data_IF_385706300481
#
_entry.id   IF_385706300481
#
_cell.length_a   1.000
_cell.length_b   1.000
_cell.length_c   1.000
_cell.angle_alpha   90.00
_cell.angle_beta   90.00
_cell.angle_gamma   90.00
#
_symmetry.space_group_name_H-M   'P 1'
#
loop_
_entity.id
_entity.type
_entity.pdbx_description
1 polymer ?
#
# COMPACT_ATOMS: atom_id res chain seq x y z
N UNK A 1 32.29 -9.39 12.05
CA UNK A 1 31.39 -8.73 10.78
C UNK A 1 31.38 -6.87 10.88
N UNK A 2 31.99 -6.32 9.99
CA UNK A 2 32.39 -4.79 10.35
C UNK A 2 31.01 -4.62 10.01
N UNK A 3 30.70 -3.44 11.61
CA UNK A 3 29.11 -2.75 11.63
C UNK A 3 28.89 -1.50 10.79
N UNK A 4 29.79 -1.37 10.04
CA UNK A 4 29.79 -0.31 8.87
C UNK A 4 29.18 -0.76 7.83
N UNK A 5 29.54 -2.49 7.35
CA UNK A 5 29.18 -2.74 5.82
C UNK A 5 27.69 -3.18 6.39
N UNK A 6 26.96 -3.52 7.84
CA UNK A 6 25.47 -3.67 7.74
C UNK A 6 25.10 -2.48 7.10
N UNK A 7 24.93 -1.48 7.94
CA UNK A 7 24.75 -0.01 8.06
C UNK A 7 24.29 0.34 6.66
N UNK A 8 25.50 -0.10 5.60
CA UNK A 8 25.19 0.44 4.15
C UNK A 8 24.59 -0.59 3.70
N UNK A 9 24.45 -2.24 3.72
CA UNK A 9 24.19 -3.18 3.10
C UNK A 9 22.31 -2.62 3.68
N UNK A 10 22.03 -2.33 4.43
CA UNK A 10 20.34 -2.27 5.24
C UNK A 10 20.04 -0.92 4.69
N UNK A 11 20.81 0.13 4.21
CA UNK A 11 20.69 1.71 3.17
C UNK A 11 20.41 1.11 1.99
N UNK A 12 21.40 0.39 1.08
CA UNK A 12 21.15 -0.34 0.06
C UNK A 12 19.71 -0.89 -0.27
N UNK A 13 19.61 -1.63 0.51
CA UNK A 13 18.02 -2.68 0.66
C UNK A 13 17.01 -1.89 0.84
N UNK A 14 17.07 -0.59 1.56
CA UNK A 14 16.29 0.24 1.71
C UNK A 14 15.93 0.86 0.56
N UNK A 15 16.84 1.29 0.06
CA UNK A 15 16.57 2.04 -1.60
C UNK A 15 15.79 1.58 -2.65
N UNK A 16 16.78 0.20 -2.82
CA UNK A 16 16.19 -0.38 -3.76
C UNK A 16 14.48 -0.96 -3.51
N UNK A 17 14.07 -1.12 -1.99
CA UNK A 17 12.59 -1.36 -2.15
C UNK A 17 12.08 0.19 -1.88
N UNK A 18 12.76 1.03 -1.46
CA UNK A 18 11.78 2.21 -2.24
C UNK A 18 11.75 2.64 -3.50
N UNK A 19 12.70 2.28 -4.34
CA UNK A 19 12.76 2.38 -6.14
C UNK A 19 11.74 1.63 -6.63
N UNK A 20 11.48 0.63 -5.91
CA UNK A 20 10.35 -0.33 -6.38
C UNK A 20 8.99 0.14 -6.43
N UNK A 21 8.64 0.61 -4.74
CA UNK A 21 7.37 1.24 -4.63
C UNK A 21 7.26 2.30 -5.66
N UNK A 22 8.45 3.10 -5.86
CA UNK A 22 8.04 4.54 -6.84
C UNK A 22 7.69 3.92 -8.07
N UNK A 23 8.41 2.68 -8.46
CA UNK A 23 7.80 2.04 -10.24
C UNK A 23 6.51 1.93 -9.78
N UNK A 24 6.20 1.18 -9.17
CA UNK A 24 4.56 0.75 -8.89
C UNK A 24 3.79 1.55 -8.55
N UNK A 25 3.84 2.66 -7.80
CA UNK A 25 3.30 3.90 -7.96
C UNK A 25 2.80 4.75 -9.16
N UNK A 26 3.89 4.43 -10.24
CA UNK A 26 3.92 4.63 -11.56
C UNK A 26 3.29 4.06 -12.44
N UNK A 27 3.28 3.00 -12.11
CA UNK A 27 2.42 1.92 -12.82
C UNK A 27 0.79 2.01 -12.09
N UNK A 28 0.68 2.41 -11.13
CA UNK A 28 -0.41 2.39 -10.35
C UNK A 28 -0.93 3.82 -11.15
N UNK A 29 -0.25 4.37 -11.37
CA UNK A 29 -0.92 5.94 -11.46
C UNK A 29 -1.53 6.16 -12.74
N UNK A 30 -0.38 5.46 -13.99
CA UNK A 30 -1.02 5.27 -15.96
C UNK A 30 -2.05 4.58 -15.75
N UNK A 31 -2.48 3.16 -15.13
CA UNK A 31 -3.35 2.34 -14.84
C UNK A 31 -4.80 3.11 -14.85
N UNK A 32 -4.50 3.89 -13.35
CA UNK A 32 -5.56 4.90 -13.08
C UNK A 32 -6.08 5.84 -13.62
N UNK A 33 -5.04 6.35 -14.87
CA UNK A 33 -5.66 7.33 -15.50
C UNK A 33 -6.02 6.85 -16.91
N UNK A 34 -5.33 5.46 -17.14
CA UNK A 34 -6.36 4.63 -18.66
C UNK A 34 -7.14 4.54 -18.19
N UNK A 35 -7.91 4.16 -17.31
CA UNK A 35 -9.27 4.16 -16.75
C UNK A 35 -10.27 5.01 -17.38
N UNK A 36 -9.56 6.28 -16.92
CA UNK A 36 -10.50 7.62 -16.91
C UNK A 36 -10.88 8.19 -18.02
N UNK A 37 -10.00 7.78 -19.22
CA UNK A 37 -9.54 8.22 -20.57
C UNK A 37 -10.49 7.24 -21.91
N UNK A 38 -10.25 6.19 -21.43
CA UNK A 38 -11.02 5.27 -22.27
C UNK A 38 -12.46 4.85 -22.23
N UNK A 39 -13.41 6.55 -22.95
CA UNK A 39 -14.76 6.39 -22.46
C UNK A 39 -15.27 6.42 -24.00
N UNK A 40 -14.17 6.23 -24.92
CA UNK A 40 -14.84 6.54 -26.23
C UNK A 40 -14.23 5.72 -27.52
N UNK A 41 -14.00 4.35 -26.89
CA UNK A 41 -13.83 3.79 -28.28
C UNK A 41 -14.26 2.42 -27.45
N UNK A 42 -15.64 1.92 -28.48
CA UNK A 42 -16.40 -0.02 -27.91
C UNK A 42 -15.16 -0.72 -28.71
N UNK A 43 -14.97 -1.25 -27.59
CA UNK A 43 -14.78 -3.33 -28.26
C UNK A 43 -14.96 -3.92 -27.23
N UNK A 44 -16.19 -4.99 -27.55
CA UNK A 44 -16.37 -5.69 -26.86
C UNK A 44 -15.37 -7.21 -26.61
N UNK A 45 -16.16 -7.58 -25.48
CA UNK A 45 -15.54 -9.44 -25.31
C UNK A 45 -14.31 -9.69 -24.23
N UNK A 46 -14.47 -9.80 -23.30
CA UNK A 46 -14.21 -10.47 -22.26
C UNK A 46 -12.39 -10.61 -21.90
N UNK A 47 -12.80 -9.90 -20.26
CA UNK A 47 -11.41 -9.75 -19.41
C UNK A 47 -11.58 -9.98 -18.05
N UNK A 48 -11.83 -11.24 -17.20
CA UNK A 48 -11.90 -11.38 -16.57
C UNK A 48 -10.64 -11.18 -15.13
N UNK A 49 -9.64 -10.84 -16.47
CA UNK A 49 -8.15 -11.12 -15.35
C UNK A 49 -7.83 -9.82 -14.81
N UNK A 50 -8.23 -8.69 -15.11
CA UNK A 50 -7.94 -6.95 -15.19
C UNK A 50 -8.00 -7.30 -13.24
N UNK A 51 -8.91 -7.75 -12.19
CA UNK A 51 -9.20 -7.62 -10.81
C UNK A 51 -8.05 -7.84 -9.92
N UNK A 52 -7.76 -9.48 -10.43
CA UNK A 52 -6.69 -10.30 -9.58
C UNK A 52 -5.70 -9.75 -9.95
N UNK A 53 -5.52 -8.90 -11.33
CA UNK A 53 -4.18 -8.09 -11.28
C UNK A 53 -3.54 -6.84 -10.15
N UNK A 54 -4.96 -6.14 -9.99
CA UNK A 54 -4.64 -5.20 -9.48
C UNK A 54 -4.78 -5.72 -7.85
N UNK A 55 -5.49 -6.38 -7.16
CA UNK A 55 -5.21 -6.73 -6.33
C UNK A 55 -4.04 -7.18 -5.74
N UNK A 56 -3.39 -8.14 -6.34
CA UNK A 56 -1.75 -8.65 -6.24
C UNK A 56 -0.91 -7.65 -6.47
N UNK A 57 -0.99 -6.59 -6.99
CA UNK A 57 -0.05 -5.06 -7.04
C UNK A 57 -0.39 -4.40 -5.90
N UNK A 58 -1.83 -4.08 -5.24
CA UNK A 58 -2.13 -3.62 -3.98
C UNK A 58 -0.99 -4.90 -2.99
N UNK A 59 -1.71 -5.46 -2.74
CA UNK A 59 -0.94 -6.85 -1.60
C UNK A 59 0.64 -6.40 -1.98
N UNK A 60 1.27 -6.60 -3.23
CA UNK A 60 2.97 -6.66 -3.40
C UNK A 60 3.09 -4.87 -2.86
N UNK A 61 2.42 -3.53 -3.08
CA UNK A 61 2.50 -2.58 -2.47
C UNK A 61 2.53 -2.75 -0.99
N UNK A 62 1.79 -3.23 -0.14
CA UNK A 62 1.39 -3.26 1.28
C UNK A 62 2.95 -3.78 1.72
N UNK A 63 3.27 -5.32 0.86
CA UNK A 63 4.37 -5.77 1.82
C UNK A 63 5.76 -4.98 1.23
N UNK A 64 5.84 -4.65 0.14
CA UNK A 64 7.04 -3.67 0.75
C UNK A 64 7.10 -2.46 0.94
N UNK A 65 5.87 -1.92 1.40
CA UNK A 65 5.92 -0.69 2.40
C UNK A 65 6.13 -0.96 3.75
N UNK A 66 5.74 -2.36 3.83
CA UNK A 66 5.76 -2.98 5.60
C UNK A 66 7.70 -3.70 5.39
N UNK A 67 8.35 -3.90 4.40
CA UNK A 67 9.64 -4.05 4.36
C UNK A 67 10.31 -2.78 4.51
N UNK A 68 9.82 -1.58 3.87
CA UNK A 68 10.43 -0.37 3.74
C UNK A 68 10.45 0.04 4.97
N UNK A 69 9.52 0.41 5.70
CA UNK A 69 9.41 0.58 7.37
C UNK A 69 10.21 -0.03 8.30
N UNK A 70 10.31 -1.19 8.12
CA UNK A 70 11.18 -2.42 8.61
C UNK A 70 12.78 -2.01 8.44
N UNK A 71 13.13 -1.56 7.27
CA UNK A 71 14.49 -1.25 6.85
C UNK A 71 14.59 0.25 7.29
N UNK A 72 13.78 0.73 7.49
CA UNK A 72 14.42 2.15 7.85
C UNK A 72 14.28 2.43 9.10
N UNK A 73 13.67 1.93 9.75
CA UNK A 73 13.65 1.45 11.74
C UNK A 73 14.92 0.67 11.96
N UNK A 74 15.38 -0.15 11.31
CA UNK A 74 16.72 -0.64 11.56
C UNK A 74 17.54 0.09 11.14
N UNK A 75 17.75 0.98 9.98
CA UNK A 75 18.30 2.13 9.56
C UNK A 75 18.97 2.58 10.70
N UNK A 76 17.49 3.40 11.32
CA UNK A 76 17.76 4.29 12.60
C UNK A 76 18.58 4.00 13.56
N UNK A 77 18.24 2.71 14.34
CA UNK A 77 18.67 1.97 15.29
C UNK A 77 20.15 1.94 14.98
N UNK A 78 20.49 1.23 13.87
CA UNK A 78 22.23 1.12 13.55
C UNK A 78 22.93 2.39 13.21
N UNK A 79 21.84 3.62 12.65
CA UNK A 79 22.51 5.53 12.93
C UNK A 79 22.41 5.59 14.55
N UNK A 80 21.26 5.54 15.07
CA UNK A 80 21.57 5.82 16.69
C UNK A 80 22.84 5.16 17.52
N UNK A 81 22.96 3.58 17.07
CA UNK A 81 24.13 3.11 17.61
C UNK A 81 25.59 4.00 17.66
N UNK A 82 26.77 3.56 18.70
CA UNK A 82 27.90 3.60 18.86
C UNK A 82 28.56 4.09 17.18
N UNK A 83 28.17 3.29 15.83
CA UNK A 83 28.43 3.33 14.72
C UNK A 83 28.08 4.13 13.70
N UNK A 84 27.05 4.88 14.48
CA UNK A 84 26.54 5.64 13.54
C UNK A 84 27.03 7.00 13.39
N UNK A 85 27.42 7.40 12.42
CA UNK A 85 28.29 8.87 11.78
C UNK A 85 27.09 9.93 11.94
N UNK A 86 27.43 11.08 12.32
CA UNK A 86 26.16 12.36 11.75
C UNK A 86 25.74 11.97 10.57
N UNK A 87 26.17 11.54 9.30
CA UNK A 87 26.08 11.61 8.65
C UNK A 87 24.80 10.48 7.73
N UNK A 88 25.04 8.85 8.61
CA UNK A 88 24.40 8.16 8.66
C UNK A 88 23.01 8.20 9.51
N UNK A 89 22.83 9.81 10.69
CA UNK A 89 21.75 10.15 11.15
C UNK A 89 20.95 10.79 10.46
N UNK A 90 21.23 11.50 9.65
CA UNK A 90 20.55 12.20 8.14
C UNK A 90 20.27 11.45 7.24
N UNK A 91 21.12 10.58 7.03
CA UNK A 91 20.28 9.73 5.92
C UNK A 91 18.74 8.64 6.05
N UNK A 92 18.94 8.20 7.73
CA UNK A 92 17.97 7.77 7.99
C UNK A 92 16.77 8.55 8.30
N UNK A 93 16.99 9.62 8.86
CA UNK A 93 16.20 10.51 8.54
C UNK A 93 15.48 11.17 7.17
N UNK A 94 15.90 11.42 6.74
CA UNK A 94 15.51 11.22 5.36
C UNK A 94 14.66 10.12 4.61
N UNK A 95 15.64 8.79 5.28
CA UNK A 95 14.58 8.00 4.43
C UNK A 95 13.20 7.76 5.38
N UNK A 96 12.99 8.33 6.74
CA UNK A 96 12.11 8.45 7.46
C UNK A 96 11.02 9.37 6.28
N UNK A 97 11.29 10.73 6.07
CA UNK A 97 10.66 11.36 4.94
C UNK A 97 9.97 10.85 4.11
N UNK A 98 10.76 10.17 3.13
CA UNK A 98 10.59 9.39 2.52
C UNK A 98 9.41 8.53 2.31
N UNK A 99 9.45 7.63 3.45
CA UNK A 99 8.45 6.59 3.78
C UNK A 99 7.55 7.56 4.15
N UNK A 100 7.15 8.39 4.90
CA UNK A 100 6.26 9.22 4.94
C UNK A 100 5.11 9.99 3.94
N UNK A 101 6.48 10.76 3.01
CA UNK A 101 5.86 11.24 1.59
C UNK A 101 5.12 9.79 1.00
N UNK A 102 5.83 8.56 0.47
CA UNK A 102 5.15 7.43 0.09
C UNK A 102 3.87 6.97 0.67
N UNK A 103 4.18 6.87 1.90
CA UNK A 103 2.46 6.78 2.55
C UNK A 103 1.62 7.43 2.56
N UNK A 104 1.53 9.19 2.28
CA UNK A 104 0.67 10.11 1.60
C UNK A 104 0.16 10.21 0.44
N UNK A 105 1.68 9.31 -0.43
CA UNK A 105 0.90 9.43 -2.18
C UNK A 105 0.08 8.18 -2.06
N UNK A 106 0.11 6.75 -1.38
CA UNK A 106 0.01 5.89 -1.85
C UNK A 106 -1.46 5.96 -1.33
N UNK A 107 -1.84 6.34 -0.28
CA UNK A 107 -3.25 6.57 0.32
C UNK A 107 -4.06 7.79 -0.19
N UNK A 108 -3.66 8.67 -1.05
CA UNK A 108 -4.04 9.29 -1.79
C UNK A 108 -4.61 8.66 -3.27
N UNK A 109 -3.62 7.93 -4.11
CA UNK A 109 -3.67 7.02 -5.17
C UNK A 109 -4.95 5.95 -4.81
N UNK A 110 -4.82 4.88 -3.65
CA UNK A 110 -5.97 4.48 -3.01
C UNK A 110 -7.35 4.78 -3.18
N UNK A 111 -7.50 6.09 -2.78
CA UNK A 111 -8.65 6.72 -2.39
C UNK A 111 -9.06 7.26 -3.81
N UNK A 112 -8.47 7.85 -4.73
CA UNK A 112 -8.58 8.27 -5.83
C UNK A 112 -9.17 6.51 -6.98
N UNK A 113 -8.41 6.12 -6.51
CA UNK A 113 -8.94 4.80 -7.87
C UNK A 113 -10.60 3.84 -6.82
N UNK A 114 -10.63 3.92 -5.34
CA UNK A 114 -11.56 3.79 -4.64
C UNK A 114 -12.93 4.77 -5.40
N UNK A 115 -12.14 5.57 -4.90
CA UNK A 115 -14.20 7.12 -5.68
C UNK A 115 -14.30 6.92 -7.25
N UNK A 116 -12.96 6.42 -8.07
CA UNK A 116 -13.22 5.93 -9.22
C UNK A 116 -14.25 4.52 -9.71
N UNK A 117 -13.79 3.77 -9.14
CA UNK A 117 -14.81 2.37 -9.08
C UNK A 117 -15.61 2.84 -8.43
N UNK A 118 -15.78 3.10 -7.17
CA UNK A 118 -17.49 3.47 -6.68
C UNK A 118 -18.23 4.30 -7.84
N UNK A 119 -17.85 5.40 -8.43
CA UNK A 119 -18.54 5.89 -9.90
C UNK A 119 -18.90 5.24 -10.70
N UNK A 120 -18.16 4.40 -11.23
CA UNK A 120 -18.21 3.68 -12.01
C UNK A 120 -19.38 2.05 -11.83
N UNK A 121 -19.58 2.06 -10.34
CA UNK A 121 -20.53 1.19 -10.21
C UNK A 121 -22.10 1.65 -10.00
N UNK A 122 -21.80 3.37 -9.75
CA UNK A 122 -22.88 3.63 -10.09
C UNK A 122 -23.49 4.78 -11.06
N UNK A 123 -22.65 4.41 -11.87
CA UNK A 123 -22.88 5.11 -13.24
C UNK A 123 -22.44 4.16 -14.48
N UNK A 124 -22.05 3.09 -14.38
CA UNK A 124 -21.90 1.99 -15.59
C UNK A 124 -22.87 1.17 -15.70
N UNK A 125 -23.76 1.30 -14.87
CA UNK A 125 -25.25 0.61 -14.82
C UNK A 125 -26.02 1.02 -15.45
N UNK A 126 -25.86 2.03 -16.25
CA UNK A 126 -27.20 2.94 -16.84
C UNK A 126 -27.22 2.68 -17.95
N UNK A 127 -26.09 2.07 -18.72
CA UNK A 127 -26.17 1.66 -20.47
C UNK A 127 -27.08 -0.03 -20.48
N UNK A 128 -27.14 -0.80 -20.16
CA UNK A 128 -27.69 -1.85 -19.84
C UNK A 128 -29.09 -2.40 -19.48
N UNK A 129 -29.86 -1.59 -19.58
CA UNK A 129 -31.48 -2.09 -19.58
C UNK A 129 -31.55 -2.77 -21.11
N UNK A 130 -31.00 -4.30 -21.53
CA UNK A 130 -31.82 -4.84 -21.84
C UNK A 130 -31.38 -6.20 -21.55
N UNK A 131 -32.49 -6.90 -20.93
CA UNK A 131 -32.12 -8.68 -20.59
C UNK A 131 -31.36 -9.18 -19.56
N UNK A 132 -32.13 -9.59 -18.60
CA UNK A 132 -32.17 -10.58 -17.79
C UNK A 132 -30.90 -11.02 -16.81
N UNK A 133 -31.67 -11.52 -15.59
CA UNK A 133 -31.25 -12.14 -14.80
C UNK A 133 -30.58 -11.43 -13.61
N UNK A 134 -31.95 -11.21 -12.75
CA UNK A 134 -31.78 -10.87 -10.95
C UNK A 134 -31.38 -11.98 -9.94
N UNK A 135 -30.48 -12.85 -10.14
CA UNK A 135 -29.94 -13.87 -9.64
C UNK A 135 -28.62 -13.56 -9.29
N UNK A 136 -27.93 -13.04 -9.97
CA UNK A 136 -26.20 -12.78 -10.02
C UNK A 136 -25.80 -11.32 -9.19
N UNK A 137 -26.63 -10.33 -9.36
CA UNK A 137 -26.66 -9.26 -8.59
C UNK A 137 -26.32 -9.18 -7.00
N UNK A 138 -27.42 -10.32 -6.91
CA UNK A 138 -27.51 -10.44 -5.08
C UNK A 138 -26.17 -11.48 -4.58
N UNK A 139 -25.68 -12.11 -5.61
CA UNK A 139 -24.66 -13.07 -4.99
C UNK A 139 -23.24 -12.62 -5.32
N UNK A 140 -23.20 -11.49 -6.10
CA UNK A 140 -21.87 -10.85 -6.38
C UNK A 140 -21.79 -9.16 -4.93
N UNK A 141 -23.02 -9.24 -4.64
CA UNK A 141 -23.35 -8.61 -3.52
C UNK A 141 -22.86 -9.08 -2.31
N UNK A 142 -23.61 -9.70 -2.26
CA UNK A 142 -23.14 -10.94 -0.84
C UNK A 142 -21.32 -11.11 -1.06
N UNK A 143 -20.82 -11.79 -1.83
CA UNK A 143 -19.47 -11.73 -2.04
C UNK A 143 -18.93 -10.67 -1.98
N UNK A 144 -18.49 -9.19 -2.33
CA UNK A 144 -18.82 -8.11 -1.71
C UNK A 144 -18.55 -7.55 -0.14
N UNK A 145 -19.83 -7.83 0.21
CA UNK A 145 -20.24 -7.39 1.52
C UNK A 145 -19.08 -8.56 2.29
N UNK A 146 -18.64 -10.05 1.93
CA UNK A 146 -18.10 -10.79 2.60
C UNK A 146 -16.54 -10.60 2.51
N UNK A 147 -16.04 -9.95 1.37
CA UNK A 147 -14.75 -9.42 0.97
C UNK A 147 -14.60 -8.11 1.84
N UNK A 148 -15.78 -7.22 2.11
CA UNK A 148 -15.49 -6.09 2.93
C UNK A 148 -15.30 -6.48 3.94
N UNK A 149 -15.88 -7.37 4.80
CA UNK A 149 -16.04 -8.17 6.33
C UNK A 149 -14.85 -8.18 6.80
N UNK A 150 -14.48 -8.98 5.52
CA UNK A 150 -12.99 -9.39 5.55
C UNK A 150 -11.82 -8.52 5.73
N UNK A 151 -11.69 -7.45 4.68
CA UNK A 151 -10.87 -6.12 4.82
C UNK A 151 -11.20 -6.03 6.19
N UNK A 152 -12.40 -4.87 6.42
CA UNK A 152 -12.40 -4.90 7.97
C UNK A 152 -12.18 -5.38 9.17
N UNK A 153 -12.47 -6.79 9.44
CA UNK A 153 -11.63 -7.91 10.02
C UNK A 153 -9.74 -7.65 10.14
N UNK A 154 -9.50 -7.39 8.76
CA UNK A 154 -8.02 -7.06 8.45
C UNK A 154 -7.36 -5.93 8.97
N UNK A 155 -7.93 -5.04 8.84
CA UNK A 155 -7.82 -3.55 9.40
C UNK A 155 -7.76 -3.45 10.64
N UNK A 156 -8.84 -3.92 11.46
CA UNK A 156 -8.76 -4.16 13.09
C UNK A 156 -7.37 -5.16 13.71
N UNK A 157 -7.66 -6.34 13.15
CA UNK A 157 -6.21 -6.84 13.63
C UNK A 157 -5.13 -5.84 13.38
N UNK A 158 -4.90 -5.15 12.33
CA UNK A 158 -3.74 -4.39 11.76
C UNK A 158 -4.10 -2.89 13.16
N UNK A 159 -4.95 -2.83 13.53
CA UNK A 159 -4.80 -1.52 14.49
C UNK A 159 -4.56 -2.01 15.92
N UNK A 160 -4.98 -3.26 15.76
CA UNK A 160 -4.82 -4.03 17.15
C UNK A 160 -3.20 -3.88 17.62
N UNK A 161 -2.66 -4.54 16.45
CA UNK A 161 -1.29 -4.92 16.37
C UNK A 161 -0.61 -3.71 16.38
N UNK A 162 -1.10 -2.44 15.70
CA UNK A 162 -0.62 -1.12 15.84
C UNK A 162 -0.62 -0.83 17.87
N UNK A 163 -1.74 -1.01 18.43
CA UNK A 163 -1.92 -0.83 19.52
C UNK A 163 -0.84 -1.59 20.56
N UNK A 164 -0.72 -2.70 20.24
CA UNK A 164 0.16 -3.83 21.18
C UNK A 164 1.34 -2.89 20.78
N UNK A 165 1.79 -2.67 19.96
CA UNK A 165 3.26 -2.50 19.19
C UNK A 165 3.17 -1.07 19.97
N UNK A 166 2.47 -0.02 19.97
CA UNK A 166 2.44 1.56 20.44
C UNK A 166 2.30 1.00 22.27
N UNK A 167 1.59 0.49 22.64
CA UNK A 167 1.60 -0.23 24.05
C UNK A 167 3.58 -0.72 24.64
N UNK A 168 3.96 -1.47 23.93
CA UNK A 168 5.09 -1.96 24.13
C UNK A 168 6.32 -0.53 23.92
N UNK A 169 6.18 0.01 22.94
CA UNK A 169 6.56 1.42 23.15
C UNK A 169 6.86 2.39 23.92
N UNK A 170 5.61 2.67 25.14
CA UNK A 170 5.00 3.27 25.66
C UNK A 170 5.69 2.65 27.45
N UNK A 171 5.72 1.39 27.32
CA UNK A 171 6.21 0.86 28.21
C UNK A 171 7.86 1.01 28.57
N UNK A 172 8.18 0.45 27.71
CA UNK A 172 9.90 0.77 26.96
C UNK A 172 10.13 2.31 27.45
N UNK A 173 9.24 3.37 27.19
CA UNK A 173 9.62 4.55 27.61
C UNK A 173 9.47 4.88 29.21
N UNK A 174 8.45 4.33 30.23
CA UNK A 174 8.26 4.40 31.05
C UNK A 174 9.74 3.60 31.84
N UNK A 175 10.50 2.55 31.58
CA UNK A 175 11.32 1.73 31.72
C UNK A 175 12.14 2.59 32.40
N UNK A 176 12.79 3.38 30.88
CA UNK A 176 13.90 4.25 30.79
C UNK A 176 13.91 5.39 31.44
N UNK A 177 12.82 5.93 31.78
CA UNK A 177 12.90 7.15 32.71
C UNK A 177 12.89 6.64 34.74
#
# INVERSE_FOLDING_TARGET
MDPLNDISDVFQEATRTKNEIDDLLGRMEEAGLSTSRSSNLTTPANRPASEGSEVAVQQRMAMLMQQLVKLTNRLEELARGPQGSPMWRKRAARMRDDVDGIKVSTDRLLNHIFRTRQREKLFGAKNSTENGGDQTAESQLLRERQALQQSAGMLDSILGQGHATLGKMTQQNTVLK
#
